data_IF_603185204932
#
_entry.id   IF_603185204932
#
_cell.length_a   1.000
_cell.length_b   1.000
_cell.length_c   1.000
_cell.angle_alpha   90.00
_cell.angle_beta   90.00
_cell.angle_gamma   90.00
#
_symmetry.space_group_name_H-M   'P 1'
#
loop_
_entity.id
_entity.type
_entity.pdbx_description
1 polymer ?
#
# COMPACT_ATOMS: atom_id res chain seq x y z
N UNK A 1 1.61 -3.31 25.84
CA UNK A 1 0.93 -2.79 25.55
C UNK A 1 1.03 -1.62 25.12
N UNK A 2 2.17 -0.75 25.30
CA UNK A 2 2.90 0.48 24.86
C UNK A 2 3.85 0.55 23.21
N UNK A 3 4.40 -0.82 23.40
CA UNK A 3 4.94 -1.57 21.99
C UNK A 3 4.14 -1.64 20.58
N UNK A 4 2.90 -2.87 21.18
CA UNK A 4 2.46 -3.12 19.95
C UNK A 4 1.35 -1.81 19.82
N UNK A 5 1.34 -0.85 20.34
CA UNK A 5 0.41 0.58 19.84
C UNK A 5 1.67 1.40 18.94
N UNK A 6 3.08 1.17 19.63
CA UNK A 6 3.64 1.62 18.68
C UNK A 6 3.65 1.06 17.16
N UNK A 7 4.08 0.03 17.34
CA UNK A 7 4.10 -0.77 15.91
C UNK A 7 3.04 -0.99 15.46
N UNK A 8 1.24 -0.57 15.59
CA UNK A 8 0.35 -0.45 14.66
C UNK A 8 0.53 0.93 14.17
N UNK A 9 0.66 2.05 15.06
CA UNK A 9 1.11 3.31 14.18
C UNK A 9 1.68 3.31 13.60
N UNK A 10 2.99 2.22 13.45
CA UNK A 10 4.37 2.47 12.58
C UNK A 10 3.88 2.12 11.16
N UNK A 11 3.03 0.51 11.76
CA UNK A 11 2.21 0.15 10.46
C UNK A 11 1.39 1.10 9.26
N UNK A 12 0.15 1.80 10.36
CA UNK A 12 -0.22 3.08 9.18
C UNK A 12 0.22 3.64 8.87
N UNK A 13 1.47 4.50 9.41
CA UNK A 13 1.98 5.71 9.00
C UNK A 13 3.06 4.77 7.66
N UNK A 14 3.69 3.76 7.73
CA UNK A 14 4.41 3.59 6.63
C UNK A 14 3.48 2.81 5.42
N UNK A 15 2.20 2.62 5.16
CA UNK A 15 1.26 1.79 4.83
C UNK A 15 0.63 3.23 4.11
N UNK A 16 0.45 3.96 4.86
CA UNK A 16 -0.75 5.57 4.49
C UNK A 16 0.53 6.61 3.20
N UNK A 17 1.85 6.66 3.86
CA UNK A 17 2.88 7.07 2.83
C UNK A 17 3.22 6.41 1.89
N UNK A 18 2.85 4.84 1.57
CA UNK A 18 3.06 4.28 0.50
C UNK A 18 2.00 4.36 -0.53
N UNK A 19 0.76 4.38 -0.01
CA UNK A 19 -0.76 5.23 -0.44
C UNK A 19 -0.53 6.69 -1.38
N UNK A 20 -0.06 7.46 -0.84
CA UNK A 20 0.15 8.80 -1.44
C UNK A 20 1.20 8.73 -2.27
N UNK A 21 2.05 8.33 -2.39
CA UNK A 21 3.33 7.88 -3.04
C UNK A 21 3.03 7.16 -4.47
N UNK A 22 1.99 5.99 -4.18
CA UNK A 22 1.46 5.59 -4.95
C UNK A 22 0.25 6.49 -5.96
N UNK A 23 -0.53 6.59 -5.13
CA UNK A 23 -1.40 8.28 -5.40
C UNK A 23 -0.35 9.36 -6.46
N UNK A 24 0.32 9.61 -5.88
CA UNK A 24 0.98 10.52 -7.32
C UNK A 24 1.86 10.01 -8.03
N UNK A 25 2.27 8.85 -8.31
CA UNK A 25 2.72 7.98 -9.22
C UNK A 25 2.27 7.56 -10.26
N UNK A 26 0.83 7.33 -9.71
CA UNK A 26 -0.19 6.57 -10.68
C UNK A 26 -0.47 7.68 -11.43
N UNK A 27 -0.83 8.92 -11.11
CA UNK A 27 -0.64 10.70 -12.17
C UNK A 27 -0.34 10.80 -12.67
N UNK A 28 1.23 10.42 -12.77
CA UNK A 28 2.65 10.76 -13.47
C UNK A 28 2.14 9.33 -15.45
N UNK A 29 1.72 9.61 -16.05
CA UNK A 29 1.88 8.73 -17.44
C UNK A 29 3.21 7.79 -17.39
N UNK A 30 3.91 8.43 -17.39
CA UNK A 30 5.32 8.17 -17.66
C UNK A 30 5.89 6.88 -16.60
N UNK A 31 5.25 6.61 -15.50
CA UNK A 31 5.75 5.78 -14.07
C UNK A 31 4.60 4.61 -14.63
N UNK A 32 3.90 5.18 -15.03
CA UNK A 32 2.95 3.77 -15.44
C UNK A 32 2.88 3.28 -16.68
N UNK A 33 3.93 4.06 -17.29
CA UNK A 33 4.62 3.31 -19.02
C UNK A 33 3.31 3.20 -19.84
N UNK A 34 2.51 4.57 -19.85
CA UNK A 34 1.71 5.28 -20.78
C UNK A 34 2.46 6.47 -20.78
N UNK A 35 1.87 6.95 -22.24
CA UNK A 35 2.41 8.17 -22.45
C UNK A 35 1.30 9.47 -22.01
N UNK A 36 -0.20 9.11 -22.10
CA UNK A 36 -1.50 9.49 -21.77
C UNK A 36 -1.77 9.86 -20.33
N UNK A 37 -2.40 10.60 -19.89
CA UNK A 37 -3.62 10.19 -18.44
C UNK A 37 -4.53 9.54 -19.58
N UNK A 38 -4.81 8.31 -18.63
CA UNK A 38 -6.06 7.48 -18.85
C UNK A 38 -7.04 7.55 -17.67
N UNK A 39 -8.21 7.19 -17.95
CA UNK A 39 -8.82 7.67 -16.65
C UNK A 39 -9.01 6.59 -15.30
N UNK A 40 -8.84 5.51 -15.95
CA UNK A 40 -8.15 4.49 -14.55
C UNK A 40 -7.25 4.59 -13.76
N UNK A 41 -6.39 5.78 -13.97
CA UNK A 41 -5.08 6.31 -13.27
C UNK A 41 -5.90 7.44 -12.44
N UNK A 42 -6.59 8.30 -12.99
CA UNK A 42 -7.17 9.00 -11.53
C UNK A 42 -7.59 8.35 -10.71
N UNK A 43 -8.55 7.65 -11.16
CA UNK A 43 -9.27 6.49 -10.35
C UNK A 43 -8.65 5.87 -9.23
N UNK A 44 -7.15 4.63 -9.61
CA UNK A 44 -6.42 4.56 -9.15
C UNK A 44 -6.15 5.51 -7.77
N UNK A 45 -5.32 6.48 -8.16
CA UNK A 45 -5.19 7.67 -7.38
C UNK A 45 -6.43 8.12 -6.47
N UNK A 46 -7.35 8.26 -7.03
CA UNK A 46 -8.38 8.88 -5.66
C UNK A 46 -8.69 7.66 -4.72
N UNK A 47 -8.50 6.94 -5.00
CA UNK A 47 -8.64 5.32 -4.34
C UNK A 47 -7.62 4.91 -3.20
N UNK A 48 -6.21 5.31 -3.80
CA UNK A 48 -4.78 5.62 -3.42
C UNK A 48 -4.73 6.36 -1.99
N UNK A 49 -4.92 7.64 -2.77
CA UNK A 49 -5.10 8.91 -1.78
C UNK A 49 -5.90 8.42 -0.39
N UNK A 50 -7.65 8.02 -0.67
CA UNK A 50 -8.52 8.32 0.19
C UNK A 50 -7.46 6.62 1.03
N UNK A 51 -7.44 5.87 0.86
CA UNK A 51 -6.61 4.85 1.95
C UNK A 51 -5.74 5.50 2.66
N UNK A 52 -5.22 6.13 2.43
CA UNK A 52 -3.80 6.92 2.68
C UNK A 52 -4.37 7.35 4.10
N UNK A 53 -5.52 8.74 3.85
CA UNK A 53 -6.42 9.56 4.14
C UNK A 53 -6.77 8.20 6.07
N UNK A 54 -7.56 7.09 5.23
CA UNK A 54 -8.20 5.99 6.04
C UNK A 54 -7.28 5.58 7.07
N UNK A 55 -6.35 5.36 6.77
CA UNK A 55 -4.90 5.38 7.61
C UNK A 55 -4.73 6.23 8.41
N UNK A 56 -4.88 7.50 8.17
CA UNK A 56 -4.32 8.50 8.95
C UNK A 56 -5.38 8.26 10.34
N UNK A 57 -6.58 8.18 9.72
CA UNK A 57 -8.22 8.44 10.58
C UNK A 57 -8.00 7.33 11.59
N UNK A 58 -7.64 6.17 11.17
CA UNK A 58 -7.29 4.48 11.92
C UNK A 58 -6.49 4.55 13.20
N UNK A 59 -5.15 6.02 12.82
CA UNK A 59 -4.19 5.88 13.85
C UNK A 59 -4.59 6.85 14.85
N UNK A 60 -6.01 7.30 14.74
CA UNK A 60 -6.35 8.09 16.26
C UNK A 60 -7.04 7.11 17.26
N UNK A 61 -6.77 5.83 17.30
CA UNK A 61 -7.64 4.78 17.24
C UNK A 61 -6.66 3.07 17.23
N UNK A 62 -5.88 3.36 17.61
CA UNK A 62 -5.02 2.21 16.48
C UNK A 62 -5.16 0.90 17.51
N UNK A 63 -5.39 0.57 18.36
CA UNK A 63 -5.91 -0.68 19.07
C UNK A 63 -7.34 -0.89 18.51
N UNK A 64 -8.37 -0.57 18.50
CA UNK A 64 -9.50 -0.13 18.10
C UNK A 64 -10.03 -0.97 16.84
N UNK A 65 -9.11 0.00 16.09
CA UNK A 65 -9.14 -0.44 14.23
C UNK A 65 -8.15 -1.01 13.93
N UNK A 66 -7.55 -1.57 14.75
CA UNK A 66 -6.76 -2.71 14.43
C UNK A 66 -6.88 -3.89 12.99
N UNK A 67 -8.04 -3.78 12.96
CA UNK A 67 -8.81 -4.86 12.02
C UNK A 67 -8.52 -3.84 10.79
N UNK A 68 -8.57 -2.94 10.63
CA UNK A 68 -7.75 -1.94 8.98
C UNK A 68 -6.38 -2.74 8.24
N UNK A 69 -6.12 -3.49 9.56
CA UNK A 69 -4.60 -4.05 8.70
C UNK A 69 -4.84 -5.13 8.03
N UNK A 70 -5.64 -5.85 8.02
CA UNK A 70 -6.68 -7.19 6.81
C UNK A 70 -6.66 -6.33 5.84
N UNK A 71 -7.69 -5.78 5.36
CA UNK A 71 -7.96 -4.93 3.96
C UNK A 71 -6.70 -4.69 3.38
N UNK A 72 -5.98 -3.69 4.26
CA UNK A 72 -4.83 -3.60 3.66
C UNK A 72 -3.69 -3.62 3.06
N UNK A 73 -3.27 -5.27 4.52
CA UNK A 73 -2.76 -6.43 3.69
C UNK A 73 -3.37 -7.15 2.13
N UNK A 74 -4.74 -6.76 2.16
CA UNK A 74 -5.11 -7.49 0.51
C UNK A 74 -4.96 -6.47 -0.13
N UNK A 75 -5.22 -5.02 0.15
CA UNK A 75 -4.66 -4.34 -0.93
C UNK A 75 -3.51 -4.24 -1.55
N UNK A 76 -2.50 -4.32 -0.45
CA UNK A 76 -0.93 -4.56 -0.89
C UNK A 76 -1.02 -5.57 -1.65
N UNK A 77 -1.03 -6.79 -1.27
CA UNK A 77 -1.07 -7.94 -2.16
C UNK A 77 -1.37 -7.88 -3.32
N UNK A 78 -2.96 -7.52 -3.63
CA UNK A 78 -3.46 -7.39 -5.03
C UNK A 78 -2.45 -6.43 -6.15
N UNK A 79 -2.12 -5.61 -5.00
CA UNK A 79 -1.23 -4.30 -6.29
C UNK A 79 0.09 -4.96 -6.59
N UNK A 80 0.73 -5.96 -5.61
CA UNK A 80 1.95 -6.72 -5.79
C UNK A 80 1.63 -7.66 -7.24
N UNK A 81 0.48 -8.54 -6.82
CA UNK A 81 0.11 -9.05 -7.96
C UNK A 81 -0.14 -8.63 -9.44
N UNK A 82 -0.86 -7.22 -9.39
CA UNK A 82 -1.13 -6.43 -10.44
C UNK A 82 0.04 -6.31 -11.08
N UNK A 83 1.01 -6.19 -10.24
CA UNK A 83 2.45 -5.52 -10.97
C UNK A 83 2.81 -6.45 -11.57
N UNK A 84 2.73 -8.02 -10.72
CA UNK A 84 3.79 -9.00 -11.36
C UNK A 84 3.06 -9.54 -13.12
N UNK A 85 1.83 -9.49 -12.75
CA UNK A 85 1.18 -9.44 -13.92
C UNK A 85 1.17 -8.66 -15.06
N UNK A 86 1.29 -7.33 -14.94
CA UNK A 86 1.96 -6.50 -15.80
C UNK A 86 3.16 -6.89 -16.50
N UNK A 87 4.14 -7.34 -15.47
CA UNK A 87 5.54 -7.52 -16.29
C UNK A 87 5.06 -8.93 -17.37
N UNK A 88 4.66 -9.80 -16.67
CA UNK A 88 3.99 -11.19 -17.48
C UNK A 88 3.58 -10.71 -19.01
N UNK A 89 3.00 -9.52 -18.87
CA UNK A 89 2.38 -9.25 -20.21
C UNK A 89 3.51 -7.89 -21.00
N UNK A 90 4.89 -8.09 -20.44
CA UNK A 90 5.69 -6.94 -20.53
C UNK A 90 5.28 -5.48 -21.26
N UNK A 91 4.26 -5.30 -19.98
CA UNK A 91 4.21 -3.30 -20.18
C UNK A 91 4.85 -2.70 -19.62
N UNK A 92 6.03 -3.19 -18.53
CA UNK A 92 6.82 -2.03 -17.59
C UNK A 92 7.95 -3.50 -17.38
N UNK A 93 9.32 -2.61 -17.85
CA UNK A 93 10.51 -2.98 -17.74
C UNK A 93 10.56 -3.38 -16.30
N UNK A 94 11.77 -4.83 -16.41
CA UNK A 94 11.67 -5.42 -15.15
C UNK A 94 12.44 -4.56 -14.31
N UNK A 95 13.34 -3.67 -14.61
CA UNK A 95 14.08 -2.97 -12.95
C UNK A 95 12.87 -2.05 -12.34
N UNK A 96 11.84 -1.84 -12.62
CA UNK A 96 10.50 -0.72 -12.45
C UNK A 96 9.77 -1.67 -11.69
N UNK A 97 9.51 -2.99 -12.25
CA UNK A 97 9.25 -4.01 -11.36
C UNK A 97 9.40 -4.49 -9.90
N UNK A 98 10.89 -4.38 -9.99
CA UNK A 98 11.91 -5.35 -8.92
C UNK A 98 11.53 -4.15 -7.77
N UNK A 99 11.64 -3.09 -8.20
CA UNK A 99 11.61 -1.77 -6.83
C UNK A 99 10.40 -1.97 -6.43
N UNK A 100 9.32 -1.44 -7.34
CA UNK A 100 8.24 -2.11 -6.45
C UNK A 100 7.50 -3.18 -5.79
N UNK A 101 7.86 -4.19 -5.72
CA UNK A 101 7.99 -5.61 -5.54
C UNK A 101 8.73 -5.42 -4.01
N UNK A 102 10.09 -5.08 -4.35
CA UNK A 102 10.83 -4.96 -3.22
C UNK A 102 9.89 -4.31 -2.05
N UNK A 103 9.60 -3.31 -2.25
CA UNK A 103 8.74 -2.01 -1.30
C UNK A 103 7.62 -2.62 -0.93
N UNK A 104 7.03 -3.32 -1.75
CA UNK A 104 5.41 -4.33 -1.51
C UNK A 104 5.92 -5.02 -0.65
N UNK A 105 6.80 -6.05 -0.79
CA UNK A 105 7.01 -6.81 0.21
C UNK A 105 7.94 -6.76 1.65
N UNK A 106 8.36 -5.47 1.68
CA UNK A 106 8.56 -5.05 3.12
C UNK A 106 6.96 -4.28 3.88
N UNK A 107 6.29 -3.40 3.21
CA UNK A 107 5.37 -3.05 3.36
C UNK A 107 4.53 -4.31 4.08
N UNK A 108 3.80 -5.32 3.33
CA UNK A 108 2.71 -6.73 3.36
C UNK A 108 3.56 -7.01 4.48
N UNK A 109 5.46 -7.60 4.79
CA UNK A 109 5.63 -8.35 5.49
C UNK A 109 5.48 -7.24 7.37
N UNK A 110 5.66 -5.97 7.38
CA UNK A 110 5.43 -5.11 7.97
C UNK A 110 3.86 -5.53 8.79
N UNK A 111 3.04 -5.48 7.68
CA UNK A 111 1.67 -5.74 8.16
C UNK A 111 1.43 -6.92 9.01
N UNK A 112 2.27 -7.88 8.20
CA UNK A 112 1.41 -9.54 8.76
C UNK A 112 2.17 -9.56 9.95
N UNK A 113 3.28 -9.29 10.08
CA UNK A 113 4.40 -9.63 11.46
C UNK A 113 3.00 -8.30 12.57
N UNK A 114 2.82 -7.53 12.26
CA UNK A 114 2.10 -6.59 13.24
C UNK A 114 0.72 -6.92 13.54
N UNK A 115 -0.21 -7.60 12.32
CA UNK A 115 -1.29 -8.11 12.95
C UNK A 115 -0.99 -9.78 13.17
N UNK A 116 0.04 -10.56 13.43
CA UNK A 116 0.44 -11.36 14.51
C UNK A 116 0.51 -11.14 15.61
N UNK A 117 1.73 -10.11 15.68
CA UNK A 117 2.21 -9.79 17.03
C UNK A 117 1.05 -9.36 17.64
N UNK A 118 -0.40 -8.14 17.55
CA UNK A 118 -1.24 -7.78 17.83
C UNK A 118 -2.01 -8.56 17.96
N UNK A 119 -2.48 -9.13 17.73
CA UNK A 119 -3.65 -10.23 17.57
C UNK A 119 -4.31 -10.41 19.21
N UNK A 120 -3.51 -10.62 20.38
CA UNK A 120 -3.86 -10.54 21.50
C UNK A 120 -3.84 -9.49 22.35
N UNK A 121 -3.85 -8.57 21.70
CA UNK A 121 -4.43 -6.88 22.28
C UNK A 121 -5.31 -6.48 21.78
#
# INVERSE_FOLDING_TARGET
>A
MKENQILIRTSYWVAAIADFVIALLVLIPERMGVTDFVYPMGLMSAVAFSWGVLLIIADQKPVERKWVLLPTILVVFLLGVAGIYALSLNLLPPNRIIANSAVTVVVLTLLIITTIKTRNV
#
